data_IF_560300286533
#
_entry.id   IF_560300286533
#
_cell.length_a   1.000
_cell.length_b   1.000
_cell.length_c   1.000
_cell.angle_alpha   90.00
_cell.angle_beta   90.00
_cell.angle_gamma   90.00
#
_symmetry.space_group_name_H-M   'P 1'
#
loop_
_entity.id
_entity.type
_entity.pdbx_description
1 polymer ?
#
# COMPACT_ATOMS: atom_id res chain seq x y z
N UNK A 1 -0.44 -1.19 -8.31
CA UNK A 1 -1.39 -1.46 -6.94
C UNK A 1 -0.74 -3.02 -6.31
N UNK A 2 -0.81 -3.06 -5.19
CA UNK A 2 -0.48 -4.38 -4.28
C UNK A 2 -1.75 -5.14 -4.25
N UNK A 3 -1.97 -6.13 -4.25
CA UNK A 3 -2.53 -7.12 -3.70
C UNK A 3 -2.35 -7.40 -1.97
N UNK A 4 -3.53 -7.79 -1.58
CA UNK A 4 -3.00 -8.57 -0.12
C UNK A 4 -3.50 -9.68 0.31
N UNK A 5 -1.82 -10.64 0.83
CA UNK A 5 -2.42 -11.53 0.23
C UNK A 5 -2.42 -12.49 1.81
N UNK A 6 -3.41 -13.50 2.39
CA UNK A 6 -3.47 -14.36 3.38
C UNK A 6 -2.69 -15.12 3.55
N UNK A 7 -2.13 -15.63 4.64
CA UNK A 7 -1.16 -16.68 4.68
C UNK A 7 -1.48 -17.12 6.12
N UNK A 8 -1.30 -18.14 6.02
CA UNK A 8 -1.39 -19.72 7.72
C UNK A 8 0.69 -19.12 8.20
N UNK A 9 0.05 -18.39 9.26
CA UNK A 9 2.05 -17.92 9.73
C UNK A 9 2.00 -18.45 10.98
N UNK A 10 3.14 -19.26 11.31
CA UNK A 10 3.85 -19.23 12.80
C UNK A 10 4.50 -18.63 13.17
N UNK A 11 4.20 -18.00 14.54
CA UNK A 11 4.85 -16.61 15.52
C UNK A 11 5.58 -15.70 15.03
N UNK A 12 4.59 -15.00 14.59
CA UNK A 12 5.52 -13.50 14.65
C UNK A 12 3.98 -12.76 14.58
N UNK A 13 5.11 -11.66 15.06
CA UNK A 13 4.53 -10.16 15.28
C UNK A 13 3.96 -9.34 14.78
N UNK A 14 2.68 -8.86 15.22
CA UNK A 14 1.84 -7.67 13.55
C UNK A 14 2.88 -6.13 13.95
N UNK A 15 3.48 -5.75 12.80
CA UNK A 15 3.78 -4.63 12.77
C UNK A 15 2.73 -3.52 13.01
N UNK A 16 1.75 -3.57 12.86
CA UNK A 16 1.07 -2.40 13.33
C UNK A 16 0.48 -2.53 14.75
N UNK A 17 0.69 -3.21 15.36
CA UNK A 17 0.33 -2.98 16.76
C UNK A 17 1.38 -3.24 17.59
N UNK A 18 2.15 -4.26 17.36
CA UNK A 18 3.36 -5.59 17.82
C UNK A 18 3.07 -6.33 18.50
N UNK A 19 2.08 -6.85 18.65
CA UNK A 19 1.44 -7.93 19.11
C UNK A 19 1.27 -9.09 18.53
N UNK A 20 1.68 -10.23 19.23
CA UNK A 20 1.56 -11.62 18.50
C UNK A 20 0.71 -11.67 17.89
N UNK A 21 0.64 -12.43 16.21
CA UNK A 21 -0.73 -12.73 15.66
C UNK A 21 -1.12 -14.41 15.89
N UNK A 22 -2.02 -14.20 17.10
CA UNK A 22 -2.42 -15.36 17.47
C UNK A 22 -3.75 -16.42 16.37
N UNK A 23 -4.05 -17.22 16.04
CA UNK A 23 -5.25 -18.47 15.37
C UNK A 23 -4.97 -17.85 14.28
N UNK A 24 -3.82 -17.96 13.56
CA UNK A 24 -3.81 -18.46 12.09
C UNK A 24 -3.83 -18.06 10.86
N UNK A 25 -4.74 -16.54 10.85
CA UNK A 25 -5.10 -15.43 9.93
C UNK A 25 -3.73 -13.98 9.81
N UNK A 26 -3.09 -14.12 8.80
CA UNK A 26 -1.92 -13.04 8.92
C UNK A 26 -2.38 -12.26 7.75
N UNK A 27 -2.21 -10.95 7.06
CA UNK A 27 -2.03 -10.54 6.43
C UNK A 27 -0.73 -9.90 6.15
N UNK A 28 -0.21 -10.73 4.71
CA UNK A 28 1.08 -10.37 4.89
C UNK A 28 1.30 -9.38 3.49
N UNK A 29 1.82 -8.14 4.01
CA UNK A 29 2.27 -7.05 2.71
C UNK A 29 3.51 -5.99 3.27
N UNK A 30 3.43 -5.72 2.76
CA UNK A 30 5.16 -4.81 2.52
C UNK A 30 6.58 -5.67 3.32
N UNK A 31 5.92 -6.95 2.66
CA UNK A 31 7.02 -7.75 3.16
C UNK A 31 6.97 -8.49 5.02
N UNK A 32 6.08 -7.78 5.28
CA UNK A 32 5.30 -7.45 6.65
C UNK A 32 3.98 -8.30 7.37
N UNK A 33 4.42 -8.44 8.59
CA UNK A 33 2.76 -9.59 8.35
C UNK A 33 2.17 -8.44 9.53
N UNK A 34 0.91 -8.81 9.42
CA UNK A 34 -0.10 -7.52 10.08
C UNK A 34 -1.50 -8.67 10.71
N UNK A 35 -1.94 -8.10 11.64
CA UNK A 35 -3.46 -8.37 11.87
C UNK A 35 -4.18 -7.56 10.93
N UNK A 36 -5.35 -8.18 10.16
CA UNK A 36 -6.49 -7.78 9.13
C UNK A 36 -6.67 -6.54 9.55
N UNK A 37 -7.22 -6.02 11.16
CA UNK A 37 -7.17 -4.72 11.41
C UNK A 37 -6.43 -3.58 11.59
N UNK A 38 -5.12 -4.25 11.80
CA UNK A 38 -4.04 -3.27 12.08
C UNK A 38 -3.50 -2.45 10.54
N UNK A 39 -3.54 -3.18 9.63
CA UNK A 39 -3.24 -2.90 8.71
C UNK A 39 -4.05 -2.01 7.89
N UNK A 40 -3.61 -0.29 7.77
CA UNK A 40 -4.16 0.79 8.06
C UNK A 40 -3.80 1.92 6.99
N UNK A 41 -4.23 2.40 6.56
CA UNK A 41 -3.75 3.70 5.82
C UNK A 41 -2.73 4.43 6.54
N UNK A 42 -1.82 5.22 6.38
CA UNK A 42 -1.17 6.02 7.45
C UNK A 42 -1.85 7.57 7.56
N UNK A 43 -2.39 7.80 6.53
CA UNK A 43 -2.95 8.95 6.55
C UNK A 43 -4.53 9.29 7.32
N UNK A 44 -5.40 8.28 6.65
CA UNK A 44 -6.52 8.39 7.57
C UNK A 44 -7.23 7.27 8.11
N UNK A 45 -6.29 6.41 8.31
CA UNK A 45 -6.24 5.71 9.37
C UNK A 45 -7.59 3.96 9.07
N UNK A 46 -8.57 4.40 8.26
CA UNK A 46 -9.13 3.12 7.66
C UNK A 46 -7.70 1.81 7.36
N UNK A 47 -8.96 0.75 7.47
CA UNK A 47 -8.98 -0.01 7.57
C UNK A 47 -8.73 -0.56 6.13
N UNK A 48 -7.44 -1.03 5.56
CA UNK A 48 -7.52 -1.68 3.82
C UNK A 48 -7.58 -3.13 4.11
N UNK A 49 -8.36 -3.71 3.58
CA UNK A 49 -9.06 -4.92 2.97
C UNK A 49 -9.02 -5.37 1.52
N UNK A 50 -8.77 -4.58 0.26
CA UNK A 50 -8.62 -5.18 -1.17
C UNK A 50 -6.90 -4.40 -1.70
N UNK A 51 -7.28 -3.91 -2.73
CA UNK A 51 -5.48 -2.99 -3.24
C UNK A 51 -4.94 -1.49 -2.18
N UNK A 52 -3.89 -1.96 -2.01
CA UNK A 52 -3.43 -0.38 -1.56
C UNK A 52 -1.99 -0.11 -2.51
N UNK A 53 -1.71 1.32 -2.35
CA UNK A 53 -0.51 1.53 -2.57
C UNK A 53 0.76 1.90 -1.73
N UNK A 54 1.67 1.55 -2.07
CA UNK A 54 2.91 1.14 -0.69
C UNK A 54 4.25 2.68 -1.18
N UNK A 55 4.25 3.37 0.16
CA UNK A 55 4.83 4.30 -0.51
C UNK A 55 5.59 4.73 0.93
N UNK A 56 7.43 4.72 0.43
CA UNK A 56 8.04 4.58 1.83
C UNK A 56 8.25 3.71 3.09
N UNK A 57 7.63 1.92 2.44
CA UNK A 57 7.36 1.29 3.45
C UNK A 57 5.62 1.36 4.44
N UNK A 58 5.19 2.28 4.10
CA UNK A 58 3.49 2.96 4.38
C UNK A 58 2.70 2.35 3.69
N UNK A 59 1.76 1.91 3.78
CA UNK A 59 0.06 1.54 3.08
C UNK A 59 -0.27 2.61 3.04
N UNK A 60 -1.12 2.91 2.15
CA UNK A 60 -2.21 4.16 1.63
C UNK A 60 -3.15 3.68 0.62
N UNK A 61 -4.29 4.28 0.93
CA UNK A 61 -5.54 4.56 0.35
C UNK A 61 -5.34 4.81 -1.15
N UNK A 62 -5.73 4.76 -2.21
CA UNK A 62 -6.18 5.50 -3.25
C UNK A 62 -6.56 6.92 -2.81
N UNK A 63 -7.13 7.24 -2.70
CA UNK A 63 -7.75 8.64 -1.86
C UNK A 63 -6.45 9.67 -1.40
N UNK A 64 -5.45 9.02 -0.45
CA UNK A 64 -4.76 9.47 0.28
C UNK A 64 -3.95 9.62 -0.33
N UNK A 65 -3.41 8.83 -0.79
CA UNK A 65 -1.96 8.94 -2.48
C UNK A 65 -1.95 9.52 -3.14
N UNK A 66 -3.24 9.86 -3.53
CA UNK A 66 -3.82 11.05 -4.96
C UNK A 66 -3.61 12.53 -4.19
N UNK A 67 -4.05 12.77 -3.03
CA UNK A 67 -4.13 13.74 -2.12
C UNK A 67 -2.25 14.07 -2.04
N UNK A 68 -1.73 13.14 -1.80
CA UNK A 68 -0.55 13.66 -1.14
C UNK A 68 0.75 13.47 -2.03
N UNK A 69 0.19 12.44 -3.33
CA UNK A 69 1.80 12.04 -3.81
C UNK A 69 0.98 12.01 -5.13
N UNK A 70 0.10 12.37 -5.71
CA UNK A 70 -0.62 11.93 -7.16
C UNK A 70 -0.14 13.10 -7.96
N UNK A 71 0.12 12.46 -9.12
CA UNK A 71 0.37 13.25 -10.16
C UNK A 71 -0.98 13.83 -11.01
N UNK A 72 -1.28 14.93 -11.19
CA UNK A 72 -2.52 15.07 -12.05
C UNK A 72 -1.94 15.58 -13.63
N UNK A 73 -2.55 14.90 -14.39
CA UNK A 73 -3.15 15.28 -15.76
C UNK A 73 -3.00 16.94 -16.40
N UNK A 74 -1.91 17.66 -16.84
CA UNK A 74 -1.65 19.04 -16.93
C UNK A 74 -3.13 19.38 -17.43
N UNK A 75 -3.68 18.52 -18.51
CA UNK A 75 -4.92 18.57 -19.90
C UNK A 75 -6.46 18.82 -18.85
N UNK A 76 -6.30 18.16 -18.07
CA UNK A 76 -7.61 17.54 -17.60
C UNK A 76 -7.77 17.13 -16.43
N UNK A 77 -6.77 17.91 -15.32
CA UNK A 77 -6.69 17.94 -14.05
C UNK A 77 -6.89 16.94 -12.93
N UNK A 78 -7.15 15.60 -13.56
CA UNK A 78 -7.52 14.46 -12.83
C UNK A 78 -6.02 13.40 -12.61
N UNK A 79 -6.35 12.80 -11.41
CA UNK A 79 -5.35 12.32 -11.14
C UNK A 79 -4.59 11.05 -12.46
N UNK A 80 -3.16 11.03 -12.50
CA UNK A 80 -2.93 9.76 -13.14
C UNK A 80 -2.76 8.36 -12.25
N UNK A 81 -3.84 7.51 -13.27
CA UNK A 81 -3.94 6.58 -12.41
C UNK A 81 -3.14 5.17 -12.91
N UNK A 82 -2.62 3.97 -12.32
CA UNK A 82 -2.57 2.93 -13.31
C UNK A 82 -0.72 3.04 -13.14
N UNK A 83 -0.34 2.03 -14.30
CA UNK A 83 1.08 1.81 -14.11
C UNK A 83 1.85 2.95 -14.86
N UNK A 84 2.49 3.80 -14.52
CA UNK A 84 3.19 4.83 -15.35
C UNK A 84 4.54 4.42 -15.58
N UNK A 85 4.81 4.55 -17.38
CA UNK A 85 5.50 4.14 -17.78
C UNK A 85 7.22 5.18 -17.53
N UNK A 86 7.86 5.04 -17.13
CA UNK A 86 9.17 6.02 -17.20
C UNK A 86 9.76 5.93 -18.42
N UNK A 87 10.06 7.15 -19.17
CA UNK A 87 10.25 7.22 -20.26
C UNK A 87 11.52 7.99 -19.60
N UNK A 88 12.96 7.38 -19.97
CA UNK A 88 13.93 7.65 -19.93
C UNK A 88 13.97 7.87 -21.01
N UNK A 89 13.86 9.58 -21.57
CA UNK A 89 14.42 10.00 -22.37
C UNK A 89 16.07 9.59 -22.16
N UNK A 90 16.42 8.72 -23.22
CA UNK A 90 17.62 8.87 -23.80
C UNK A 90 17.84 9.81 -24.89
N UNK A 91 18.92 10.80 -24.62
CA UNK A 91 19.41 11.86 -25.32
C UNK A 91 19.84 11.22 -26.65
N UNK A 92 18.98 11.63 -27.93
CA UNK A 92 18.94 11.15 -28.89
C UNK A 92 20.33 11.91 -29.72
N UNK A 93 21.45 11.57 -29.12
CA UNK A 93 23.01 11.85 -29.91
C UNK A 93 22.68 11.67 -31.57
#
# INVERSE_FOLDING_TARGET
MKTIVCACVCFTGCTGCGRDIKNGQALLALERQWHLGCFKCKACKKVLTGEYISKDGAPYCEKDYQIHFGVQCEACQQFITGKVLEVSQSPIT
#
